data_IF_042916538782
#
_entry.id   IF_042916538782
#
_cell.length_a   1.000
_cell.length_b   1.000
_cell.length_c   1.000
_cell.angle_alpha   90.00
_cell.angle_beta   90.00
_cell.angle_gamma   90.00
#
_symmetry.space_group_name_H-M   'P 1'
#
loop_
_entity.id
_entity.type
_entity.pdbx_description
1 polymer ?
#
# COMPACT_ATOMS: atom_id res chain seq x y z
N UNK A 1 22.71 18.32 41.67
CA UNK A 1 21.71 18.98 40.44
C UNK A 1 21.91 17.96 39.51
N UNK A 2 21.37 17.10 39.20
CA UNK A 2 21.33 16.33 38.08
C UNK A 2 20.55 16.61 37.34
N UNK A 3 20.41 17.45 36.14
CA UNK A 3 19.19 17.48 35.18
C UNK A 3 18.72 16.45 34.47
N UNK A 4 17.22 15.96 34.61
CA UNK A 4 17.16 14.43 34.14
C UNK A 4 16.92 15.15 32.49
N UNK A 5 17.70 14.76 31.77
CA UNK A 5 17.49 14.62 30.04
C UNK A 5 16.10 14.11 29.39
N UNK A 6 15.30 15.36 29.02
CA UNK A 6 13.48 15.14 28.55
C UNK A 6 14.18 13.60 27.47
N UNK A 7 13.45 13.46 27.68
CA UNK A 7 12.86 12.60 26.46
C UNK A 7 12.77 13.20 24.72
N UNK A 8 13.35 12.78 24.03
CA UNK A 8 13.40 13.97 22.58
C UNK A 8 11.61 13.33 21.91
N UNK A 9 11.01 14.72 21.63
CA UNK A 9 9.60 14.16 21.45
C UNK A 9 9.78 14.03 19.77
N UNK A 10 10.04 12.82 19.70
CA UNK A 10 10.02 11.78 18.17
C UNK A 10 8.67 12.41 17.41
N UNK A 11 8.80 12.55 16.18
CA UNK A 11 7.47 13.19 15.11
C UNK A 11 6.91 12.35 15.77
N UNK A 12 5.48 13.11 15.71
CA UNK A 12 4.08 12.61 16.01
C UNK A 12 3.38 12.33 14.80
N UNK A 13 3.63 12.07 13.38
CA UNK A 13 3.42 12.08 12.25
C UNK A 13 3.56 10.63 11.64
N UNK A 14 2.47 9.89 11.32
CA UNK A 14 2.34 8.31 11.24
C UNK A 14 2.57 7.37 11.92
N UNK A 15 2.29 7.57 13.25
CA UNK A 15 1.99 6.65 14.38
C UNK A 15 1.10 5.83 13.84
N UNK A 16 1.41 4.85 14.24
CA UNK A 16 1.25 3.01 13.85
C UNK A 16 -0.57 3.56 14.21
N UNK A 17 -1.32 4.32 15.05
CA UNK A 17 -2.36 4.68 15.73
C UNK A 17 -3.15 5.23 14.67
N UNK A 18 -2.66 6.13 14.08
CA UNK A 18 -3.04 7.27 12.60
C UNK A 18 -2.75 6.10 11.55
N UNK A 19 -1.91 5.67 11.28
CA UNK A 19 -2.22 4.38 10.24
C UNK A 19 -3.55 3.47 9.81
N UNK A 20 -3.23 2.82 11.39
CA UNK A 20 -4.87 2.11 11.69
C UNK A 20 -6.30 2.73 11.40
N UNK A 21 -5.92 4.37 12.22
CA UNK A 21 -7.45 4.82 11.86
C UNK A 21 -7.66 5.04 10.36
N UNK A 22 -6.56 5.54 9.61
CA UNK A 22 -6.94 5.92 8.39
C UNK A 22 -7.24 4.11 7.52
N UNK A 23 -6.77 3.07 7.86
CA UNK A 23 -7.23 2.09 7.13
C UNK A 23 -8.90 2.12 7.82
N UNK A 24 -9.06 2.13 8.51
CA UNK A 24 -10.78 2.35 9.49
C UNK A 24 -11.69 3.07 8.59
N UNK A 25 -10.96 4.18 7.84
CA UNK A 25 -12.01 5.17 7.20
C UNK A 25 -12.55 4.21 6.25
N UNK A 26 -12.15 3.17 5.44
CA UNK A 26 -12.31 2.52 4.21
C UNK A 26 -12.52 0.76 4.55
N UNK A 27 -13.96 0.57 5.56
CA UNK A 27 -14.58 0.10 6.30
C UNK A 27 -15.78 -0.13 5.37
N UNK A 28 -16.46 -1.16 5.15
CA UNK A 28 -17.59 -1.04 4.47
C UNK A 28 -17.82 -0.66 3.26
N UNK A 29 -16.63 -0.39 2.56
CA UNK A 29 -16.57 -0.17 1.01
C UNK A 29 -15.70 -0.87 0.02
N UNK A 30 -15.70 -0.50 -1.26
CA UNK A 30 -15.02 -1.45 -2.09
C UNK A 30 -13.43 -0.87 -2.64
N UNK A 31 -12.58 -1.26 -2.95
CA UNK A 31 -11.24 -1.06 -3.11
C UNK A 31 -11.13 -1.22 -4.84
N UNK A 32 -11.24 -0.51 -5.45
CA UNK A 32 -11.21 -1.13 -6.99
C UNK A 32 -9.78 -0.75 -7.45
N UNK A 33 -9.26 -2.04 -8.25
CA UNK A 33 -8.11 -2.56 -9.27
C UNK A 33 -8.63 -1.28 -10.42
N UNK A 34 -7.62 -0.46 -11.01
CA UNK A 34 -7.14 0.25 -12.07
C UNK A 34 -6.51 0.34 -12.72
N UNK A 35 -6.37 0.39 -13.93
CA UNK A 35 -4.98 0.98 -15.20
C UNK A 35 -5.20 1.48 -15.60
N UNK A 36 -5.88 2.46 -15.47
CA UNK A 36 -6.09 3.79 -16.36
C UNK A 36 -6.82 5.11 -15.43
N UNK A 37 -6.70 6.72 -16.13
CA UNK A 37 -7.43 7.48 -15.53
C UNK A 37 -8.86 7.57 -15.62
N UNK A 38 -9.33 6.72 -16.57
CA UNK A 38 -10.47 6.49 -17.29
C UNK A 38 -10.99 5.70 -16.36
N UNK A 39 -10.71 4.35 -16.13
CA UNK A 39 -11.14 3.20 -14.75
C UNK A 39 -10.72 3.88 -13.74
N UNK A 40 -10.19 4.89 -13.63
CA UNK A 40 -10.06 5.63 -11.71
C UNK A 40 -11.52 6.10 -11.62
N UNK A 41 -12.08 6.76 -12.43
CA UNK A 41 -13.08 7.64 -12.39
C UNK A 41 -13.92 6.59 -12.54
N UNK A 42 -14.22 6.04 -13.24
CA UNK A 42 -15.41 4.78 -13.46
C UNK A 42 -15.74 4.84 -11.83
N UNK A 43 -14.98 3.99 -11.29
CA UNK A 43 -14.69 3.17 -9.90
C UNK A 43 -14.89 4.61 -8.76
N UNK A 44 -14.47 5.78 -8.92
CA UNK A 44 -14.96 6.69 -7.88
C UNK A 44 -16.13 6.97 -8.34
N UNK A 45 -16.93 7.61 -9.71
CA UNK A 45 -18.87 7.64 -9.69
C UNK A 45 -19.47 5.88 -9.33
N UNK A 46 -18.84 4.98 -9.30
CA UNK A 46 -19.40 3.86 -9.20
C UNK A 46 -19.82 3.53 -7.08
N UNK A 47 -18.85 4.93 -6.46
CA UNK A 47 -19.17 4.46 -5.07
C UNK A 47 -17.69 3.75 -4.60
N UNK A 48 -16.37 3.80 -5.31
CA UNK A 48 -15.16 3.12 -4.22
C UNK A 48 -15.09 4.11 -3.28
N UNK A 49 -13.93 3.27 -2.21
CA UNK A 49 -13.64 4.07 -1.07
C UNK A 49 -12.29 4.39 -1.53
N UNK A 50 -11.88 3.71 -2.57
CA UNK A 50 -10.39 3.87 -2.79
C UNK A 50 -10.20 3.35 -4.30
N UNK A 51 -9.23 3.39 -4.87
CA UNK A 51 -8.68 3.08 -5.77
C UNK A 51 -7.44 2.07 -5.87
N UNK A 52 -7.15 1.14 -6.28
CA UNK A 52 -5.72 0.44 -6.50
C UNK A 52 -4.80 0.37 -7.99
N UNK A 53 -4.01 1.19 -8.17
CA UNK A 53 -3.11 1.43 -9.39
C UNK A 53 -2.00 0.27 -9.71
N UNK A 54 -2.40 -0.10 -10.90
CA UNK A 54 -1.18 -1.19 -11.43
C UNK A 54 -1.71 -1.03 -12.85
N UNK A 55 -0.24 -1.74 -13.38
CA UNK A 55 -0.36 -1.33 -14.88
C UNK A 55 -1.31 -2.66 -15.57
N UNK A 56 -0.91 -3.88 -14.85
CA UNK A 56 -1.89 -4.64 -15.44
C UNK A 56 -2.69 -5.55 -14.29
N UNK A 57 -4.08 -6.06 -14.85
CA UNK A 57 -4.68 -6.62 -13.46
C UNK A 57 -4.27 -7.81 -13.24
N UNK A 58 -4.67 -8.33 -12.40
CA UNK A 58 -3.74 -9.78 -11.88
C UNK A 58 -4.71 -10.82 -13.09
N UNK A 59 -5.90 -10.99 -13.54
CA UNK A 59 -5.68 -11.83 -14.70
C UNK A 59 -4.73 -11.78 -16.06
N UNK A 60 -4.66 -10.66 -16.52
CA UNK A 60 -3.67 -10.38 -17.73
C UNK A 60 -1.90 -10.77 -16.80
N UNK A 61 -1.62 -10.07 -15.60
CA UNK A 61 -0.40 -10.97 -15.26
C UNK A 61 -0.37 -12.45 -15.51
N UNK A 62 -1.53 -13.08 -14.98
CA UNK A 62 -1.29 -14.59 -15.09
C UNK A 62 -1.40 -14.93 -16.46
N UNK A 63 -2.12 -14.68 -17.30
CA UNK A 63 -2.07 -14.69 -18.98
C UNK A 63 -0.54 -14.53 -19.70
N UNK A 64 0.18 -13.35 -19.51
CA UNK A 64 0.99 -12.65 -20.19
C UNK A 64 2.73 -13.37 -19.44
N UNK A 65 2.54 -13.78 -18.31
CA UNK A 65 3.63 -14.00 -17.64
C UNK A 65 4.66 -12.73 -17.38
N UNK A 66 5.85 -13.25 -17.08
CA UNK A 66 7.02 -12.29 -16.86
C UNK A 66 6.85 -11.87 -15.89
N UNK A 67 7.83 -10.68 -15.59
CA UNK A 67 8.49 -10.03 -14.37
C UNK A 67 6.95 -9.01 -14.11
N UNK A 68 6.26 -8.96 -13.60
CA UNK A 68 5.20 -7.93 -12.74
C UNK A 68 5.90 -7.22 -11.18
N UNK A 69 5.61 -5.98 -11.63
CA UNK A 69 6.62 -4.21 -10.63
C UNK A 69 5.61 -3.65 -10.35
N UNK A 70 5.91 -2.73 -9.58
CA UNK A 70 5.38 -1.36 -9.22
C UNK A 70 5.27 -0.65 -10.78
N UNK A 71 4.07 -0.15 -10.77
CA UNK A 71 3.41 0.70 -11.92
C UNK A 71 4.48 1.79 -12.00
N UNK A 72 4.84 2.27 -13.17
CA UNK A 72 5.10 3.67 -13.49
C UNK A 72 4.62 5.11 -12.67
N UNK A 73 5.70 5.51 -11.89
CA UNK A 73 5.25 6.86 -11.29
C UNK A 73 4.17 7.62 -11.96
N UNK A 74 4.49 7.92 -13.14
CA UNK A 74 3.66 8.66 -13.99
C UNK A 74 2.11 8.19 -14.33
N UNK A 75 2.24 6.97 -14.38
CA UNK A 75 0.28 6.27 -14.34
C UNK A 75 -0.08 6.99 -13.29
N UNK A 76 0.88 6.89 -11.79
CA UNK A 76 0.29 6.82 -10.23
C UNK A 76 -0.11 8.26 -10.50
N UNK A 77 0.48 9.11 -10.53
CA UNK A 77 0.56 10.46 -10.75
C UNK A 77 -0.82 11.24 -11.24
N UNK A 78 -0.86 10.23 -12.79
CA UNK A 78 -1.98 10.64 -13.42
C UNK A 78 -3.05 10.13 -12.77
N UNK A 79 -3.36 8.99 -12.52
CA UNK A 79 -4.70 8.67 -11.43
C UNK A 79 -5.10 8.90 -10.09
N UNK A 80 -3.93 9.77 -9.43
CA UNK A 80 -4.13 10.73 -8.35
C UNK A 80 -4.46 11.99 -8.62
N UNK A 81 -4.04 12.55 -9.82
CA UNK A 81 -4.76 13.99 -10.39
C UNK A 81 -6.09 13.60 -10.86
N UNK A 82 -6.73 12.38 -11.26
CA UNK A 82 -7.69 12.37 -11.77
C UNK A 82 -9.23 12.10 -10.75
N UNK A 83 -8.66 11.62 -9.44
CA UNK A 83 -9.98 11.33 -7.99
C UNK A 83 -9.90 11.92 -7.60
N UNK A 84 -10.51 11.90 -6.52
CA UNK A 84 -10.54 12.29 -4.89
C UNK A 84 -10.68 11.32 -4.19
N UNK A 85 -10.81 10.19 -4.07
CA UNK A 85 -10.84 9.42 -3.08
C UNK A 85 -9.30 8.79 -3.23
N UNK A 86 -8.88 7.79 -2.00
CA UNK A 86 -7.57 7.25 -1.79
C UNK A 86 -7.18 6.51 -3.18
N UNK A 87 -5.68 6.87 -3.43
CA UNK A 87 -4.89 6.14 -4.20
C UNK A 87 -4.25 5.45 -3.63
N UNK A 88 -4.26 3.84 -4.07
CA UNK A 88 -3.27 2.83 -3.73
C UNK A 88 -2.51 2.47 -4.33
N UNK A 89 -1.18 1.90 -4.31
CA UNK A 89 -0.27 1.41 -5.27
C UNK A 89 0.16 -0.04 -4.96
N UNK A 90 0.72 -0.72 -5.83
CA UNK A 90 1.82 -2.13 -5.44
C UNK A 90 3.01 -2.04 -5.38
N UNK A 91 3.14 -2.47 -4.51
CA UNK A 91 4.86 -2.89 -4.50
C UNK A 91 5.23 -4.37 -4.11
N UNK A 92 6.53 -4.79 -4.73
CA UNK A 92 7.00 -6.24 -4.79
C UNK A 92 7.17 -6.27 -3.33
N UNK A 93 7.09 -7.69 -2.99
CA UNK A 93 7.33 -8.56 -1.47
C UNK A 93 8.54 -8.18 -1.33
N UNK A 94 9.54 -7.64 -0.33
CA UNK A 94 10.67 -7.17 0.16
C UNK A 94 11.14 -5.93 -0.74
N UNK A 95 10.93 -5.17 -1.56
CA UNK A 95 11.38 -4.17 -2.25
C UNK A 95 10.90 -3.17 -1.71
N UNK A 96 11.56 -2.48 -0.41
CA UNK A 96 11.62 -1.03 0.25
C UNK A 96 12.04 -0.71 -0.58
N UNK A 97 13.12 -0.08 -1.64
CA UNK A 97 13.10 0.97 -2.58
C UNK A 97 11.75 0.93 -3.65
N UNK A 98 11.30 -0.01 -3.82
CA UNK A 98 9.77 0.76 -4.24
C UNK A 98 8.73 1.60 -3.57
N UNK A 99 8.29 0.54 -2.64
CA UNK A 99 8.20 1.49 -1.21
C UNK A 99 8.49 2.59 -0.76
N UNK A 100 9.50 3.28 -1.03
CA UNK A 100 10.02 4.45 -0.88
C UNK A 100 9.23 5.54 -2.04
N UNK A 101 9.58 4.76 -3.17
CA UNK A 101 8.93 6.00 -4.21
C UNK A 101 7.88 5.87 -4.22
N UNK A 102 6.99 5.07 -3.94
CA UNK A 102 5.57 4.94 -3.66
C UNK A 102 5.16 5.76 -2.42
N UNK A 103 5.91 6.05 -1.51
CA UNK A 103 5.79 7.42 -0.11
C UNK A 103 5.77 8.44 -0.77
N UNK A 104 6.97 8.67 -1.65
CA UNK A 104 7.46 9.61 -1.95
C UNK A 104 6.16 10.57 -3.47
N UNK A 105 5.65 9.93 -3.91
CA UNK A 105 4.51 10.23 -4.70
C UNK A 105 3.63 10.39 -3.88
N UNK A 106 3.16 10.06 -2.63
CA UNK A 106 2.58 10.31 -1.51
C UNK A 106 1.05 9.81 -1.75
N UNK A 107 1.17 8.76 -2.12
CA UNK A 107 0.27 7.43 -2.32
C UNK A 107 -0.51 7.18 -0.92
N UNK A 108 -1.53 7.11 -0.64
CA UNK A 108 -2.59 6.90 0.73
C UNK A 108 -2.20 5.69 1.12
N UNK A 109 -2.10 4.70 0.52
CA UNK A 109 -1.34 2.93 0.49
C UNK A 109 -0.54 2.43 0.03
N UNK A 110 0.50 1.72 0.01
CA UNK A 110 0.90 0.99 0.20
C UNK A 110 0.73 -1.04 -0.03
N UNK A 111 0.40 -1.70 -1.08
CA UNK A 111 0.14 -2.95 -1.06
C UNK A 111 1.13 -3.62 -1.35
N UNK A 112 1.81 -4.59 -0.47
CA UNK A 112 3.41 -5.43 -0.07
C UNK A 112 2.13 -6.37 -0.75
N UNK A 113 2.58 -6.88 -1.99
CA UNK A 113 1.55 -7.68 -2.64
C UNK A 113 2.32 -9.04 -3.71
N UNK A 114 1.47 -10.29 -3.37
CA UNK A 114 1.88 -11.73 -3.87
C UNK A 114 1.68 -11.72 -5.03
N UNK A 115 0.79 -10.70 -5.67
CA UNK A 115 0.29 -10.57 -7.36
C UNK A 115 1.28 -9.80 -7.94
N UNK A 116 2.84 -9.46 -7.64
CA UNK A 116 3.59 -9.11 -8.55
C UNK A 116 4.85 -10.25 -8.35
N UNK A 117 5.94 -9.87 -8.87
CA UNK A 117 6.80 -10.69 -8.62
C UNK A 117 7.98 -10.33 -7.54
N UNK A 118 7.97 -11.57 -6.92
CA UNK A 118 8.90 -11.36 -5.19
C UNK A 118 10.06 -10.59 -5.49
N UNK A 119 10.55 -9.38 -4.99
CA UNK A 119 11.66 -8.89 -5.09
C UNK A 119 13.00 -9.85 -3.96
N UNK A 120 12.60 -9.96 -2.84
CA UNK A 120 13.12 -11.02 -1.76
C UNK A 120 11.97 -12.56 -1.59
N UNK A 121 12.28 -13.28 -1.41
CA UNK A 121 11.71 -14.75 -1.24
C UNK A 121 11.93 -14.85 0.53
N UNK A 122 12.93 -14.17 1.15
CA UNK A 122 12.89 -14.35 2.49
C UNK A 122 12.24 -13.18 3.55
N UNK A 123 12.13 -12.52 3.37
CA UNK A 123 11.67 -11.07 3.98
C UNK A 123 10.73 -10.08 3.20
N UNK A 124 9.29 -9.78 4.11
CA UNK A 124 8.72 -8.70 3.80
C UNK A 124 9.62 -7.33 4.24
N UNK A 125 8.79 -6.28 3.43
CA UNK A 125 9.44 -4.79 4.18
C UNK A 125 9.35 -4.41 5.56
N UNK A 126 10.33 -3.97 6.46
CA UNK A 126 9.96 -3.37 7.19
C UNK A 126 9.13 -2.06 7.70
N UNK A 127 7.32 -2.47 7.83
CA UNK A 127 6.75 -1.09 7.78
C UNK A 127 6.64 -0.18 8.48
N UNK A 128 7.57 -0.29 9.89
CA UNK A 128 7.84 0.45 10.48
C UNK A 128 8.54 1.66 9.92
N UNK A 129 9.31 1.24 9.11
CA UNK A 129 10.07 2.45 8.56
C UNK A 129 9.41 4.05 7.64
N UNK A 130 8.54 3.54 7.55
CA UNK A 130 7.72 4.53 6.64
C UNK A 130 6.38 5.10 7.62
N UNK A 131 6.55 6.06 6.72
CA UNK A 131 5.30 6.70 7.83
C UNK A 131 3.56 6.72 6.89
N UNK A 132 3.24 5.70 5.59
CA UNK A 132 2.57 5.46 4.84
C UNK A 132 2.30 4.22 5.41
N UNK A 133 0.80 4.11 5.61
CA UNK A 133 0.57 2.49 6.03
C UNK A 133 0.30 1.40 4.79
N UNK A 134 0.28 0.16 5.09
CA UNK A 134 0.52 -0.79 4.27
C UNK A 134 -0.24 -1.72 4.25
N UNK A 135 -0.89 -2.51 3.13
CA UNK A 135 -1.68 -3.48 2.94
C UNK A 135 -1.13 -4.45 2.78
N UNK A 136 -1.09 -5.88 3.32
CA UNK A 136 -0.48 -7.02 3.15
C UNK A 136 -1.52 -8.40 3.00
N UNK A 137 -1.59 -9.07 2.06
CA UNK A 137 -1.83 -10.61 1.81
C UNK A 137 -1.41 -11.32 3.12
N UNK A 138 -3.08 -12.25 3.54
CA UNK A 138 -2.54 -13.22 4.25
C UNK A 138 -3.39 -14.70 3.84
N UNK A 139 -3.19 -15.77 3.81
CA UNK A 139 -3.80 -16.76 3.77
C UNK A 139 -4.33 -17.24 5.20
N UNK A 140 -3.78 -17.10 6.10
CA UNK A 140 -4.33 -17.56 7.53
C UNK A 140 -3.74 -16.82 8.28
N UNK A 141 -4.12 -16.85 9.45
CA UNK A 141 -3.65 -15.69 10.75
C UNK A 141 -2.43 -16.32 11.19
N UNK A 142 -1.63 -16.88 11.10
CA UNK A 142 -0.02 -17.00 11.22
C UNK A 142 0.42 -16.01 10.67
N UNK A 143 -0.32 -15.81 9.30
CA UNK A 143 0.89 -14.90 7.97
C UNK A 143 -0.24 -13.86 8.90
N UNK A 144 -1.04 -13.39 8.93
CA UNK A 144 -1.98 -12.35 9.50
C UNK A 144 -0.98 -11.56 10.25
N UNK A 145 -0.43 -12.36 11.30
CA UNK A 145 -0.35 -11.88 12.44
C UNK A 145 1.85 -11.73 12.65
N UNK A 146 2.13 -12.43 11.54
CA UNK A 146 3.97 -11.68 11.09
C UNK A 146 3.44 -10.86 10.44
N UNK A 147 2.55 -10.38 9.00
CA UNK A 147 2.65 -9.26 8.29
C UNK A 147 2.12 -7.75 9.44
N UNK A 148 1.21 -8.20 11.12
CA UNK A 148 1.30 -6.81 11.65
C UNK A 148 2.29 -6.22 12.39
N UNK A 149 3.07 -7.63 12.87
CA UNK A 149 4.12 -7.48 13.61
C UNK A 149 5.09 -6.37 12.42
N UNK A 150 5.63 -6.73 11.37
CA UNK A 150 6.27 -6.42 10.36
C UNK A 150 5.24 -4.93 10.36
N UNK A 151 4.65 -4.56 11.19
CA UNK A 151 3.91 -3.05 10.54
C UNK A 151 2.48 -2.97 9.62
N UNK A 152 2.00 -4.04 8.94
CA UNK A 152 0.95 -3.58 8.31
C UNK A 152 -0.30 -2.88 9.60
N UNK A 153 -0.82 -2.14 8.31
CA UNK A 153 -1.98 -1.76 9.19
C UNK A 153 -3.19 -1.98 8.76
N UNK A 154 -3.72 -2.68 7.39
CA UNK A 154 -4.29 -3.77 7.02
C UNK A 154 -4.03 -4.78 6.07
N UNK A 155 -5.15 -5.67 6.51
CA UNK A 155 -4.83 -7.67 6.05
C UNK A 155 -5.98 -7.50 5.11
N UNK A 156 -5.18 -7.89 3.99
CA UNK A 156 -6.61 -8.58 2.96
C UNK A 156 -6.23 -10.26 2.94
N UNK A 157 -7.56 -11.09 2.60
CA UNK A 157 -7.14 -12.18 1.63
C UNK A 157 -6.30 -12.18 0.57
N UNK A 158 -5.70 -13.39 0.32
CA UNK A 158 -5.12 -14.01 -0.94
C UNK A 158 -6.03 -14.55 -1.97
#
# INVERSE_FOLDING_TARGET
MSEATEPSHRPLTGTFRVKRGLAEMLEGGVIMDVVDVEQARVAEDAGAVAVMALERVPADIRRDGGVARMSDPAMIEAIKAAVTIPVMAKARIGHFAEAQVLQSLGVDFIDESEVLTPADEAHHIDKWAFTVPFVCGATNLGEALRRISEGAAMIRSK
#
